data_IF_662274795697
#
_entry.id   IF_662274795697
#
_cell.length_a   1.000
_cell.length_b   1.000
_cell.length_c   1.000
_cell.angle_alpha   90.00
_cell.angle_beta   90.00
_cell.angle_gamma   90.00
#
_symmetry.space_group_name_H-M   'P 1'
#
loop_
_entity.id
_entity.type
_entity.pdbx_description
1 polymer ?
#
# COMPACT_ATOMS: atom_id res chain seq x y z
N UNK A 1 -14.88 -17.99 0.82
CA UNK A 1 -13.65 -17.36 2.07
C UNK A 1 -12.74 -16.97 1.23
N UNK A 2 -12.21 -17.31 -0.10
CA UNK A 2 -11.08 -16.69 -0.90
C UNK A 2 -10.96 -15.18 -1.52
N UNK A 3 -11.99 -15.23 -1.80
CA UNK A 3 -12.22 -13.59 -2.45
C UNK A 3 -12.22 -12.63 -1.50
N UNK A 4 -13.23 -13.27 -0.14
CA UNK A 4 -13.27 -12.16 1.60
C UNK A 4 -11.92 -12.00 1.37
N UNK A 5 -10.85 -12.73 1.87
CA UNK A 5 -9.81 -12.70 2.48
C UNK A 5 -8.91 -12.01 1.04
N UNK A 6 -8.85 -11.80 0.10
CA UNK A 6 -8.32 -10.92 -1.27
C UNK A 6 -8.52 -9.12 -0.83
N UNK A 7 -10.25 -9.49 -0.60
CA UNK A 7 -10.80 -8.07 -0.49
C UNK A 7 -10.02 -7.52 1.02
N UNK A 8 -10.02 -8.09 1.83
CA UNK A 8 -9.82 -7.57 3.17
C UNK A 8 -8.42 -7.39 3.18
N UNK A 9 -7.25 -8.08 2.31
CA UNK A 9 -5.77 -7.83 2.08
C UNK A 9 -5.45 -6.45 1.57
N UNK A 10 -6.73 -6.28 0.28
CA UNK A 10 -6.41 -5.11 -0.02
C UNK A 10 -6.87 -3.64 0.12
N UNK A 11 -8.15 -3.98 1.82
CA UNK A 11 -8.42 -2.80 1.92
C UNK A 11 -7.18 -2.47 3.42
N UNK A 12 -6.09 -3.42 3.24
CA UNK A 12 -4.76 -2.89 4.14
C UNK A 12 -4.38 -1.77 4.24
N UNK A 13 -3.99 -0.68 5.17
CA UNK A 13 -3.80 0.55 4.96
C UNK A 13 -2.23 1.00 4.88
N UNK A 14 -1.78 -0.04 3.82
CA UNK A 14 -0.37 -0.10 4.00
C UNK A 14 0.04 1.75 4.15
N UNK A 15 -0.12 2.46 3.18
CA UNK A 15 0.60 3.96 2.85
C UNK A 15 0.08 4.16 4.51
N UNK A 16 -1.17 4.57 5.38
CA UNK A 16 -0.80 5.04 6.33
C UNK A 16 0.26 4.34 7.33
N UNK A 17 0.44 2.49 7.22
CA UNK A 17 1.31 1.84 7.96
C UNK A 17 2.86 2.70 8.19
N UNK A 18 2.94 2.77 6.66
CA UNK A 18 4.09 3.22 6.11
C UNK A 18 4.71 4.18 7.27
N UNK A 19 3.69 5.88 6.91
CA UNK A 19 4.18 6.62 7.44
C UNK A 19 4.03 7.09 9.03
N UNK A 20 3.16 6.03 9.63
CA UNK A 20 2.77 6.20 10.69
C UNK A 20 4.27 5.16 11.75
N UNK A 21 4.94 4.35 10.77
CA UNK A 21 5.85 3.80 11.19
C UNK A 21 7.33 4.46 11.21
N UNK A 22 7.77 5.33 10.06
CA UNK A 22 8.59 6.36 9.97
C UNK A 22 8.08 7.54 10.91
N UNK A 23 6.87 7.90 11.08
CA UNK A 23 6.78 9.48 11.58
C UNK A 23 7.05 8.85 13.36
N UNK A 24 6.81 7.93 13.93
CA UNK A 24 7.19 7.47 15.02
C UNK A 24 8.56 7.35 15.39
N UNK A 25 9.31 6.81 14.20
CA UNK A 25 10.73 6.56 14.08
C UNK A 25 11.35 7.53 14.31
N UNK A 26 11.30 8.45 13.52
CA UNK A 26 12.03 9.92 13.63
C UNK A 26 11.42 10.57 15.11
N UNK A 27 10.06 10.86 15.67
CA UNK A 27 10.11 11.05 16.51
C UNK A 27 11.17 10.20 18.11
N UNK A 28 11.15 9.04 17.94
CA UNK A 28 12.24 8.59 18.57
C UNK A 28 13.43 8.63 18.34
N UNK A 29 14.20 9.23 17.21
CA UNK A 29 15.35 9.56 16.71
C UNK A 29 16.12 8.18 16.35
N UNK A 30 14.92 7.47 15.61
CA UNK A 30 15.50 5.82 15.16
C UNK A 30 15.66 6.16 13.62
N UNK A 31 15.77 5.00 12.75
CA UNK A 31 16.28 5.17 11.70
C UNK A 31 14.99 4.48 11.25
N UNK A 32 14.16 4.02 10.19
CA UNK A 32 13.20 3.58 10.19
C UNK A 32 13.87 2.23 9.04
N UNK A 33 14.09 1.43 9.06
CA UNK A 33 15.36 0.27 8.73
C UNK A 33 14.59 -0.45 8.07
N UNK A 34 13.32 -0.56 8.47
CA UNK A 34 12.39 -2.29 7.70
C UNK A 34 11.26 -1.64 7.00
N UNK A 35 11.07 -0.34 6.53
CA UNK A 35 9.64 0.27 5.91
C UNK A 35 9.98 0.47 4.45
N UNK A 36 11.37 0.25 3.99
CA UNK A 36 10.92 -0.18 2.51
C UNK A 36 11.07 -1.75 2.48
N UNK A 37 12.16 -2.44 2.62
CA UNK A 37 11.78 -3.84 3.05
C UNK A 37 10.21 -4.16 2.73
N UNK A 38 9.53 -3.98 4.17
CA UNK A 38 8.34 -4.23 4.29
C UNK A 38 6.89 -3.62 3.53
N UNK A 39 7.38 -2.66 2.90
CA UNK A 39 7.07 -1.90 1.71
C UNK A 39 7.08 -3.06 0.09
N UNK A 40 7.94 -3.63 0.14
CA UNK A 40 8.52 -4.19 -1.23
C UNK A 40 7.70 -5.41 -0.82
N UNK A 41 7.66 -6.10 0.37
CA UNK A 41 7.12 -6.74 0.70
C UNK A 41 5.31 -7.13 0.45
N UNK A 42 4.97 -6.03 0.69
CA UNK A 42 3.38 -6.03 1.57
C UNK A 42 3.07 -5.93 0.02
N UNK A 43 3.50 -5.20 -1.14
CA UNK A 43 3.49 -4.73 -2.69
C UNK A 43 3.34 -6.32 -3.21
N UNK A 44 4.55 -7.53 -3.13
CA UNK A 44 4.18 -8.30 -3.66
C UNK A 44 3.75 -9.25 -2.98
N UNK A 45 3.36 -9.43 -2.02
CA UNK A 45 2.35 -10.48 -1.52
C UNK A 45 0.69 -9.71 -1.67
N UNK A 46 0.66 -8.70 -2.14
CA UNK A 46 -0.96 -8.49 -2.30
C UNK A 46 -1.13 -8.30 -3.99
N UNK A 47 -0.11 -7.91 -4.84
CA UNK A 47 -0.31 -8.04 -5.70
C UNK A 47 0.05 -9.33 -6.78
N UNK A 48 0.28 -10.57 -6.05
CA UNK A 48 0.13 -11.82 -6.19
C UNK A 48 -1.23 -12.70 -5.60
N UNK A 49 -1.63 -12.27 -4.50
CA UNK A 49 -2.91 -12.43 -4.27
C UNK A 49 -4.04 -11.88 -4.54
N UNK A 50 -3.82 -10.67 -5.61
CA UNK A 50 -5.20 -9.98 -6.09
C UNK A 50 -5.45 -10.31 -7.63
N UNK A 51 -4.32 -11.02 -7.86
CA UNK A 51 -4.78 -11.82 -9.26
C UNK A 51 -6.10 -12.08 -9.89
N UNK A 52 -6.45 -13.11 -9.07
CA UNK A 52 -8.54 -13.54 -9.56
C UNK A 52 -9.27 -12.34 -9.03
N UNK A 53 -8.51 -10.68 -8.53
CA UNK A 53 -9.82 -10.18 -8.23
C UNK A 53 -9.84 -9.06 -9.70
N UNK A 54 -11.13 -8.75 -10.03
CA UNK A 54 -11.81 -8.21 -11.39
C UNK A 54 -11.14 -6.68 -11.13
N UNK A 55 -10.19 -6.37 -11.94
CA UNK A 55 -9.73 -4.88 -11.89
C UNK A 55 -10.10 -3.65 -11.63
N UNK A 56 -11.60 -3.35 -12.29
CA UNK A 56 -12.40 -2.32 -11.70
C UNK A 56 -12.54 -2.16 -9.95
N UNK A 57 -13.00 -3.62 -9.36
CA UNK A 57 -13.04 -3.85 -8.26
C UNK A 57 -11.59 -3.43 -7.69
N UNK A 58 -10.66 -4.13 -7.99
CA UNK A 58 -9.45 -3.40 -7.37
C UNK A 58 -8.88 -2.32 -7.07
N UNK A 59 -9.33 -1.31 -8.59
CA UNK A 59 -9.11 -0.30 -8.39
C UNK A 59 -10.12 0.80 -7.01
N UNK A 60 -11.36 0.27 -7.19
CA UNK A 60 -12.43 0.67 -6.02
C UNK A 60 -11.55 0.16 -4.55
N UNK A 61 -11.26 -0.63 -4.50
CA UNK A 61 -10.45 -0.85 -3.11
C UNK A 61 -9.30 -0.22 -2.77
N UNK A 62 -8.20 0.09 -3.79
CA UNK A 62 -7.34 0.82 -3.84
C UNK A 62 -7.60 2.02 -2.96
N UNK A 63 -8.94 2.31 -3.90
CA UNK A 63 -9.36 3.92 -3.75
C UNK A 63 -10.00 3.77 -2.03
N UNK A 64 -10.58 3.31 -1.82
CA UNK A 64 -10.69 2.75 -0.21
C UNK A 64 -10.03 2.63 0.80
N UNK A 65 -9.01 1.98 0.53
CA UNK A 65 -7.42 1.80 1.25
C UNK A 65 -6.74 3.32 1.15
N UNK A 66 -6.83 3.73 0.24
CA UNK A 66 -6.00 5.78 0.11
C UNK A 66 -7.01 6.04 1.30
N UNK A 67 -8.42 5.76 1.15
CA UNK A 67 -9.65 6.89 2.29
C UNK A 67 -9.39 7.09 3.43
N UNK A 68 -8.85 4.95 3.76
CA UNK A 68 -8.95 4.88 4.59
C UNK A 68 -7.52 4.74 5.16
N UNK A 69 -6.28 4.85 4.59
CA UNK A 69 -5.31 5.58 5.02
C UNK A 69 -4.90 7.02 5.45
N UNK A 70 -5.60 8.34 4.66
CA UNK A 70 -5.69 9.39 5.19
C UNK A 70 -6.71 9.71 6.18
N UNK A 71 -7.76 8.83 6.41
CA UNK A 71 -8.79 8.65 8.36
C UNK A 71 -7.50 8.36 9.08
N UNK A 72 -6.94 7.09 8.69
CA UNK A 72 -6.15 6.91 9.95
C UNK A 72 -5.11 8.20 10.20
N UNK A 73 -4.55 8.77 9.26
CA UNK A 73 -3.59 9.55 9.12
C UNK A 73 -3.66 10.84 9.71
N UNK A 74 -4.89 11.03 9.67
CA UNK A 74 -5.27 12.27 10.56
C UNK A 74 -5.66 12.10 12.13
N UNK A 75 -5.78 11.10 12.69
CA UNK A 75 -6.03 10.79 13.58
C UNK A 75 -4.82 10.38 14.93
N UNK A 76 -4.04 9.45 13.43
CA UNK A 76 -2.68 9.20 14.73
C UNK A 76 -1.27 9.86 14.27
N UNK A 77 -1.20 10.44 13.47
CA UNK A 77 0.18 11.40 12.93
C UNK A 77 0.32 12.65 13.06
N UNK A 78 0.48 13.36 13.54
CA UNK A 78 0.34 14.92 14.10
C UNK A 78 0.89 15.40 12.64
N UNK A 79 -0.02 16.57 12.27
CA UNK A 79 0.87 17.46 11.08
C UNK A 79 1.51 18.30 11.78
N UNK A 80 2.27 18.27 12.66
CA UNK A 80 3.41 19.33 12.96
C UNK A 80 3.96 20.25 12.05
N UNK A 81 3.85 20.05 11.20
CA UNK A 81 4.84 21.22 10.16
C UNK A 81 5.87 21.14 9.75
N UNK A 82 6.49 19.92 10.51
CA UNK A 82 8.46 19.94 10.23
C UNK A 82 8.58 18.85 9.57
N UNK A 83 8.25 17.24 9.79
CA UNK A 83 8.61 15.89 9.34
C UNK A 83 7.96 15.88 7.99
N UNK A 84 7.02 16.40 7.11
CA UNK A 84 5.81 16.15 5.90
C UNK A 84 6.07 17.04 5.06
N UNK A 85 7.09 18.33 5.15
CA UNK A 85 7.45 19.45 4.24
C UNK A 85 7.99 18.78 3.11
N UNK A 86 7.75 19.49 1.81
CA UNK A 86 7.33 20.75 2.11
C UNK A 86 5.32 20.65 1.63
N UNK A 87 5.21 19.44 1.44
CA UNK A 87 3.72 19.05 0.80
C UNK A 87 2.54 19.22 1.91
N UNK A 88 2.90 18.18 3.13
CA UNK A 88 2.27 17.81 4.47
C UNK A 88 1.92 16.44 4.58
N UNK A 89 1.38 15.66 5.60
CA UNK A 89 0.97 14.64 5.60
C UNK A 89 0.08 14.06 4.83
N UNK A 90 -0.73 14.52 4.54
CA UNK A 90 -1.89 13.79 3.54
C UNK A 90 -1.56 13.41 2.10
N UNK A 91 -0.59 14.68 1.55
CA UNK A 91 0.07 14.41 0.35
C UNK A 91 0.86 13.20 0.70
N UNK A 92 1.82 13.36 1.31
CA UNK A 92 2.91 11.98 1.45
C UNK A 92 2.19 10.64 1.31
N UNK A 93 0.80 10.66 1.88
CA UNK A 93 0.34 9.26 2.14
C UNK A 93 -0.19 8.83 0.55
N UNK A 94 -0.65 10.06 0.35
CA UNK A 94 -1.49 9.77 -1.48
C UNK A 94 0.07 9.41 -1.75
N UNK A 95 1.49 10.19 -2.30
CA UNK A 95 2.05 9.68 -3.16
C UNK A 95 2.41 8.46 -2.81
N UNK A 96 3.08 7.63 -1.41
CA UNK A 96 3.28 6.12 -1.01
C UNK A 96 2.10 5.58 -1.36
N UNK A 97 0.35 6.03 -1.65
CA UNK A 97 -0.73 5.31 -2.19
C UNK A 97 -0.12 4.79 -3.20
N UNK A 98 -0.07 5.66 -4.14
CA UNK A 98 0.37 5.73 -6.09
C UNK A 98 1.30 4.89 -6.28
N UNK A 99 2.73 4.70 -5.56
CA UNK A 99 3.84 3.70 -5.24
C UNK A 99 3.04 2.65 -5.43
N UNK A 100 2.18 2.43 -4.01
CA UNK A 100 1.38 0.91 -3.80
C UNK A 100 1.09 0.26 -4.29
N UNK A 101 0.43 1.29 -4.94
CA UNK A 101 -0.86 0.70 -6.12
C UNK A 101 -0.19 0.36 -7.37
N UNK A 102 0.64 0.90 -7.98
CA UNK A 102 1.31 0.95 -9.16
C UNK A 102 2.39 -0.48 -9.02
N UNK A 103 3.19 -0.63 -8.01
CA UNK A 103 3.40 -1.47 -7.43
C UNK A 103 3.19 -3.02 -7.69
N UNK A 104 1.34 -2.85 -7.33
CA UNK A 104 0.50 -4.41 -7.23
C UNK A 104 0.40 -4.58 -8.54
N UNK A 105 0.28 -3.52 -9.37
CA UNK A 105 -0.60 -3.68 -10.43
C UNK A 105 0.52 -4.48 -11.50
N UNK A 106 2.28 -3.99 -11.08
CA UNK A 106 3.13 -4.45 -11.52
C UNK A 106 3.16 -5.96 -11.69
N UNK A 107 3.13 -6.36 -10.16
CA UNK A 107 3.20 -7.88 -10.22
C UNK A 107 2.15 -8.51 -10.69
N UNK A 108 0.94 -7.93 -9.97
CA UNK A 108 -0.14 -8.74 -10.17
C UNK A 108 -0.11 -8.70 -11.89
N UNK A 109 0.30 -8.22 -13.18
CA UNK A 109 0.76 -8.28 -14.47
C UNK A 109 1.43 -9.00 -15.05
N UNK A 110 2.54 -9.92 -14.31
CA UNK A 110 3.48 -10.12 -14.08
C UNK A 110 2.60 -11.63 -13.57
N UNK A 111 2.66 -12.39 -12.99
CA UNK A 111 1.73 -13.15 -12.12
C UNK A 111 0.90 -13.54 -13.08
N UNK A 112 -0.09 -12.81 -13.55
CA UNK A 112 -1.05 -13.25 -15.20
C UNK A 112 -0.52 -13.80 -16.33
N UNK A 113 0.71 -12.86 -16.71
CA UNK A 113 1.68 -13.41 -17.56
C UNK A 113 1.88 -14.74 -17.97
N UNK A 114 3.05 -14.88 -16.55
CA UNK A 114 3.12 -16.32 -15.87
C UNK A 114 2.45 -17.49 -15.98
N UNK A 115 1.31 -17.28 -15.46
CA UNK A 115 0.13 -18.47 -15.04
C UNK A 115 -0.22 -18.67 -16.75
N UNK A 116 -0.66 -17.73 -18.00
CA UNK A 116 -1.04 -17.71 -19.14
C UNK A 116 -0.22 -18.67 -19.71
N UNK A 117 1.36 -18.54 -19.78
CA UNK A 117 2.37 -19.24 -20.30
C UNK A 117 2.31 -20.44 -20.15
N UNK A 118 2.47 -21.01 -18.69
CA UNK A 118 2.69 -22.45 -17.98
C UNK A 118 1.07 -23.25 -18.87
N UNK A 119 -0.12 -22.65 -19.42
CA UNK A 119 -0.94 -23.08 -19.60
C UNK A 119 -0.98 -24.04 -21.47
N UNK A 120 -0.24 -22.84 -21.71
CA UNK A 120 0.14 -23.36 -23.44
C UNK A 120 1.15 -24.32 -23.13
N UNK A 121 1.63 -24.43 -22.38
CA UNK A 121 3.17 -25.82 -22.75
C UNK A 121 2.56 -26.87 -22.33
#
# INVERSE_FOLDING_TARGET
MKRCIQSMLSLFPFPFLFHFYEYNSHLSNQEASFLLPLFLFSIIGVGIVSRNVHLPLFIVLNFLMTALSLMLGHFFIDDDGSWFKPFGRDIAIIFVSFFYVLGQLIIRGINIGIIRHRVKD
#
